data_IF_220140743343
#
_entry.id   IF_220140743343
#
_cell.length_a   1.000
_cell.length_b   1.000
_cell.length_c   1.000
_cell.angle_alpha   90.00
_cell.angle_beta   90.00
_cell.angle_gamma   90.00
#
_symmetry.space_group_name_H-M   'P 1'
#
loop_
_entity.id
_entity.type
_entity.pdbx_description
1 polymer ?
#
# COMPACT_ATOMS: atom_id res chain seq x y z
N UNK A 1 -10.46 -23.15 9.58
CA UNK A 1 -9.59 -22.21 9.20
C UNK A 1 -7.91 -22.93 8.39
N UNK A 2 -7.75 -23.92 7.78
CA UNK A 2 -6.54 -24.83 7.57
C UNK A 2 -6.72 -23.85 5.73
N UNK A 3 -7.64 -23.97 5.42
CA UNK A 3 -7.65 -23.50 3.78
C UNK A 3 -7.03 -22.28 3.54
N UNK A 4 -7.20 -21.15 4.54
CA UNK A 4 -6.91 -19.77 4.14
C UNK A 4 -5.39 -19.76 4.71
N UNK A 5 -4.93 -20.55 6.05
CA UNK A 5 -3.69 -20.49 6.56
C UNK A 5 -2.72 -21.26 4.98
N UNK A 6 -3.05 -22.14 4.65
CA UNK A 6 -2.45 -22.94 3.75
C UNK A 6 -2.40 -21.81 1.92
N UNK A 7 -3.56 -21.04 2.24
CA UNK A 7 -2.91 -20.00 0.78
C UNK A 7 -2.40 -19.07 1.37
N UNK A 8 -2.54 -18.44 2.63
CA UNK A 8 -1.45 -17.59 2.88
C UNK A 8 -0.25 -17.96 2.98
N UNK A 9 0.06 -19.09 3.31
CA UNK A 9 0.96 -20.17 3.65
C UNK A 9 2.00 -20.62 2.31
N UNK A 10 1.54 -21.17 1.23
CA UNK A 10 1.78 -21.13 -0.25
C UNK A 10 2.61 -20.61 -0.73
N UNK A 11 3.28 -20.49 -1.69
CA UNK A 11 4.13 -19.63 -2.33
C UNK A 11 3.04 -18.17 -3.17
N UNK A 12 1.98 -19.10 -3.40
CA UNK A 12 0.95 -17.87 -3.48
C UNK A 12 -0.05 -17.00 -3.11
N UNK A 13 0.14 -16.98 -1.54
CA UNK A 13 -0.06 -16.52 -0.05
C UNK A 13 0.77 -15.34 -0.07
N UNK A 14 2.32 -15.45 -0.28
CA UNK A 14 2.94 -14.44 -0.16
C UNK A 14 3.08 -13.73 -0.61
N UNK A 15 3.10 -13.66 -2.28
CA UNK A 15 3.23 -13.21 -3.69
C UNK A 15 1.94 -12.25 -3.10
N UNK A 16 0.81 -12.90 -3.26
CA UNK A 16 -0.54 -12.12 -3.17
C UNK A 16 -0.77 -10.84 -1.76
N UNK A 17 0.15 -11.13 -0.54
CA UNK A 17 0.23 -10.60 0.26
C UNK A 17 1.07 -9.18 0.22
N UNK A 18 2.46 -9.78 -0.86
CA UNK A 18 3.05 -8.64 -1.00
C UNK A 18 2.34 -7.91 -2.30
N UNK A 19 1.85 -7.85 -3.12
CA UNK A 19 1.26 -7.13 -3.91
C UNK A 19 -0.23 -6.32 -3.00
N UNK A 20 -0.61 -7.02 -2.34
CA UNK A 20 -1.66 -5.77 -1.48
C UNK A 20 -0.72 -5.14 -0.94
N UNK A 21 0.38 -5.25 -0.23
CA UNK A 21 1.25 -4.60 0.32
C UNK A 21 1.72 -3.75 -0.44
N UNK A 22 2.19 -3.85 -1.78
CA UNK A 22 2.63 -2.76 -3.05
C UNK A 22 1.14 -1.83 -3.38
N UNK A 23 0.07 -2.29 -3.46
CA UNK A 23 -1.31 -1.74 -4.14
C UNK A 23 -1.54 -0.66 -2.47
N UNK A 24 -1.37 -1.07 -1.57
CA UNK A 24 -1.48 -0.33 -0.64
C UNK A 24 -0.27 0.83 -0.09
N UNK A 25 0.65 0.54 -0.37
CA UNK A 25 2.04 1.97 -0.48
C UNK A 25 1.63 2.26 -1.66
N UNK A 26 1.44 2.41 -2.74
CA UNK A 26 1.26 3.16 -4.19
C UNK A 26 -0.06 4.30 -3.47
N UNK A 27 -1.26 3.15 -3.22
CA UNK A 27 -2.69 4.11 -2.95
C UNK A 27 -2.23 5.29 -1.69
N UNK A 28 -0.91 4.78 -0.91
CA UNK A 28 -0.83 5.63 0.39
C UNK A 28 -0.03 7.06 -0.56
N UNK A 29 1.02 6.55 -0.94
CA UNK A 29 2.12 7.41 -1.54
C UNK A 29 1.21 8.40 -2.78
N UNK A 30 0.03 7.91 -3.27
CA UNK A 30 -0.33 8.71 -3.74
C UNK A 30 -1.44 10.37 -3.20
N UNK A 31 -2.24 9.15 -2.54
CA UNK A 31 -3.05 10.08 -1.31
C UNK A 31 -2.04 11.22 -0.36
N UNK A 32 -1.16 10.71 0.05
CA UNK A 32 0.10 11.96 0.01
C UNK A 32 0.27 12.59 -0.28
N UNK A 33 0.59 12.49 -1.88
CA UNK A 33 1.29 13.59 -3.03
C UNK A 33 -0.01 14.33 -3.20
N UNK A 34 -1.32 13.81 -3.64
CA UNK A 34 -2.73 14.85 -3.21
C UNK A 34 -3.00 15.40 -2.28
N UNK A 35 -2.45 15.07 -1.15
CA UNK A 35 -2.59 15.46 0.32
C UNK A 35 -1.54 16.80 0.62
N UNK A 36 -0.14 17.04 -0.01
CA UNK A 36 0.52 17.61 0.62
C UNK A 36 -0.11 18.71 -0.02
N UNK A 37 -0.11 19.63 0.76
CA UNK A 37 -0.20 20.96 0.51
C UNK A 37 0.92 21.61 -0.34
N UNK A 38 0.98 22.87 -1.44
CA UNK A 38 1.60 23.07 -2.08
C UNK A 38 2.82 23.65 -0.69
N UNK A 39 4.18 23.64 -0.77
CA UNK A 39 5.04 24.65 -0.56
C UNK A 39 4.05 26.01 0.40
N UNK A 40 4.05 26.50 1.60
CA UNK A 40 3.10 27.47 1.59
C UNK A 40 4.31 28.81 1.16
N UNK A 41 4.38 29.33 0.28
CA UNK A 41 5.36 30.60 -0.44
C UNK A 41 5.45 31.47 0.83
N UNK A 42 6.53 31.81 1.81
CA UNK A 42 6.85 32.77 2.56
C UNK A 42 6.75 34.02 2.25
N UNK A 43 5.61 34.40 1.32
CA UNK A 43 5.68 35.73 0.48
C UNK A 43 4.17 36.47 0.06
N UNK A 44 3.40 36.31 1.40
CA UNK A 44 2.44 37.61 1.06
C UNK A 44 2.92 38.17 2.37
#
# INVERSE_FOLDING_TARGET
MKALVDLFSTDYGLMSVIGLGIILCMASFFAWLFTRKPPANPSE
#
